data_IF_782351491585
#
_entry.id   IF_782351491585
#
_cell.length_a   1.000
_cell.length_b   1.000
_cell.length_c   1.000
_cell.angle_alpha   90.00
_cell.angle_beta   90.00
_cell.angle_gamma   90.00
#
_symmetry.space_group_name_H-M   'P 1'
#
loop_
_entity.id
_entity.type
_entity.pdbx_description
1 polymer ?
#
# COMPACT_ATOMS: atom_id res chain seq x y z
N UNK A 1 -23.59 -0.27 -96.32
CA UNK A 1 -24.61 0.87 -95.70
C UNK A 1 -25.36 0.28 -94.35
N UNK A 2 -25.12 1.60 -93.16
CA UNK A 2 -25.55 1.68 -92.25
C UNK A 2 -25.51 0.40 -90.93
N UNK A 3 -25.09 0.78 -89.79
CA UNK A 3 -24.64 2.24 -88.69
C UNK A 3 -24.04 1.52 -87.61
N UNK A 4 -23.45 2.24 -86.97
CA UNK A 4 -22.88 2.71 -85.63
C UNK A 4 -23.41 1.92 -84.51
N UNK A 5 -22.67 1.32 -83.81
CA UNK A 5 -22.38 2.31 -82.23
C UNK A 5 -21.66 1.44 -81.29
N UNK A 6 -20.60 2.54 -81.04
CA UNK A 6 -19.67 2.17 -79.52
C UNK A 6 -20.31 1.83 -78.62
N UNK A 7 -20.14 1.01 -77.55
CA UNK A 7 -20.71 0.72 -76.08
C UNK A 7 -19.30 1.12 -75.09
N UNK A 8 -19.34 2.07 -74.49
CA UNK A 8 -17.85 2.44 -73.52
C UNK A 8 -18.40 1.70 -72.01
N UNK A 9 -17.61 1.52 -71.31
CA UNK A 9 -17.28 0.77 -69.96
C UNK A 9 -18.24 1.61 -69.08
N UNK A 10 -18.52 0.59 -67.75
CA UNK A 10 -18.55 1.16 -66.58
C UNK A 10 -18.32 -0.70 -65.34
N UNK A 11 -16.74 -0.54 -65.54
CA UNK A 11 -16.73 -1.26 -63.97
C UNK A 11 -16.97 -1.09 -63.01
N UNK A 12 -17.84 -1.36 -62.02
CA UNK A 12 -18.43 -0.93 -60.38
C UNK A 12 -17.83 -2.17 -59.88
N UNK A 13 -16.50 -1.58 -59.37
CA UNK A 13 -15.79 -2.59 -58.52
C UNK A 13 -16.15 -1.98 -56.98
N UNK A 14 -17.40 -2.50 -56.08
CA UNK A 14 -17.39 -2.60 -54.87
C UNK A 14 -16.77 -2.36 -54.19
N UNK A 15 -16.02 -1.55 -53.41
CA UNK A 15 -15.14 -1.47 -52.18
C UNK A 15 -15.47 -1.44 -51.18
N UNK A 16 -16.07 -2.39 -50.57
CA UNK A 16 -17.01 -2.62 -48.99
C UNK A 16 -16.04 -2.20 -47.63
N UNK A 17 -15.55 -0.82 -47.51
CA UNK A 17 -15.38 -0.44 -46.60
C UNK A 17 -15.84 -1.04 -45.33
N UNK A 18 -15.47 -2.27 -44.47
CA UNK A 18 -15.72 -2.77 -43.03
C UNK A 18 -15.13 -1.65 -42.51
N UNK A 19 -15.99 -0.51 -41.78
CA UNK A 19 -16.17 0.20 -40.96
C UNK A 19 -16.06 -1.02 -39.78
N UNK A 20 -14.39 -0.95 -39.11
CA UNK A 20 -14.26 -1.73 -37.61
C UNK A 20 -14.49 -0.34 -36.73
N UNK A 21 -15.38 -0.68 -35.71
CA UNK A 21 -15.75 0.04 -35.05
C UNK A 21 -14.97 -0.14 -34.07
N UNK A 22 -14.19 0.97 -33.10
CA UNK A 22 -13.93 0.31 -31.80
C UNK A 22 -14.41 -0.32 -30.96
N UNK A 23 -13.79 -1.61 -30.57
CA UNK A 23 -14.82 -2.16 -29.21
C UNK A 23 -14.13 -1.47 -27.84
N UNK A 24 -15.76 -1.11 -27.45
CA UNK A 24 -15.90 -0.14 -26.67
C UNK A 24 -15.51 -0.94 -25.31
N UNK A 25 -13.86 -1.12 -24.52
CA UNK A 25 -13.26 -1.67 -23.96
C UNK A 25 -14.73 -1.20 -22.33
N UNK A 26 -15.27 -2.36 -21.57
CA UNK A 26 -15.96 -2.43 -20.52
C UNK A 26 -15.20 -1.53 -19.60
N UNK A 27 -15.88 -0.87 -18.71
CA UNK A 27 -15.30 0.34 -17.86
C UNK A 27 -14.56 -0.82 -16.77
N UNK A 28 -13.40 -0.78 -16.29
CA UNK A 28 -12.93 -1.23 -15.47
C UNK A 28 -13.41 -1.24 -13.94
N UNK A 29 -13.91 -2.29 -13.22
CA UNK A 29 -14.42 -2.37 -11.87
C UNK A 29 -13.36 -1.50 -10.88
N UNK A 30 -13.77 -0.69 -10.13
CA UNK A 30 -13.17 -0.30 -8.99
C UNK A 30 -12.56 -1.25 -7.68
N UNK A 31 -11.54 -1.29 -7.46
CA UNK A 31 -10.59 -1.83 -6.32
C UNK A 31 -11.04 -1.40 -5.37
N UNK A 32 -10.65 -1.89 -4.61
CA UNK A 32 -10.36 -1.54 -3.13
C UNK A 32 -9.21 -2.38 -1.99
N UNK A 33 -8.00 -1.87 -1.71
CA UNK A 33 -6.91 -2.69 -0.77
C UNK A 33 -7.20 -2.49 0.18
N UNK A 34 -7.08 -3.14 1.39
CA UNK A 34 -7.04 -2.06 2.81
C UNK A 34 -5.35 -2.74 3.06
N UNK A 35 -4.80 -2.23 4.28
CA UNK A 35 -3.58 -2.87 5.22
C UNK A 35 -4.07 -1.91 6.43
N UNK A 36 -3.92 -3.11 7.44
CA UNK A 36 -3.31 -2.70 9.09
C UNK A 36 -1.93 -3.55 9.29
N UNK A 37 -1.01 -3.19 9.27
CA UNK A 37 0.41 -3.53 10.25
C UNK A 37 0.33 -3.38 11.61
N UNK A 38 0.98 -4.60 11.78
CA UNK A 38 0.98 -4.90 13.47
C UNK A 38 1.96 -5.68 14.56
N UNK A 39 2.86 -5.39 15.16
CA UNK A 39 2.10 -4.67 16.30
C UNK A 39 2.39 -3.14 16.23
N UNK A 40 1.83 -2.10 16.71
CA UNK A 40 2.73 -0.73 16.94
C UNK A 40 2.49 -0.15 17.99
N UNK A 41 3.54 0.20 18.07
CA UNK A 41 5.05 -0.11 17.65
C UNK A 41 5.32 -1.28 17.89
N UNK A 42 6.40 -1.86 17.20
CA UNK A 42 7.13 -3.03 17.27
C UNK A 42 8.65 -3.26 17.60
N UNK A 43 9.27 -3.46 18.57
CA UNK A 43 10.38 -3.68 19.05
C UNK A 43 11.41 -4.57 17.87
N UNK A 44 12.77 -3.81 17.90
CA UNK A 44 13.66 -4.11 16.92
C UNK A 44 13.87 -5.72 16.21
N UNK A 45 14.22 -6.09 15.33
CA UNK A 45 13.94 -7.46 15.10
C UNK A 45 12.61 -8.48 15.41
N UNK A 46 11.91 -7.72 15.55
CA UNK A 46 10.51 -8.62 16.03
C UNK A 46 9.74 -8.66 14.68
N UNK A 47 8.58 -9.39 14.90
CA UNK A 47 7.87 -9.50 13.22
C UNK A 47 6.54 -8.65 13.54
N UNK A 48 6.58 -7.73 12.43
CA UNK A 48 5.68 -7.30 12.33
C UNK A 48 4.44 -8.06 10.87
N UNK A 49 3.52 -7.97 11.29
CA UNK A 49 1.97 -8.78 10.21
C UNK A 49 1.19 -7.55 9.66
N UNK A 50 1.21 -8.05 8.01
CA UNK A 50 0.25 -6.87 7.42
C UNK A 50 -0.76 -7.62 6.79
N UNK A 51 -2.18 -7.26 7.54
CA UNK A 51 -3.11 -7.61 7.56
C UNK A 51 -4.45 -7.28 6.06
N UNK A 52 -5.22 -7.03 5.32
CA UNK A 52 -5.66 -6.89 5.10
C UNK A 52 -6.77 -7.70 3.69
N UNK A 53 -7.22 -6.87 2.71
CA UNK A 53 -8.19 -7.79 2.10
C UNK A 53 -8.12 -6.62 0.43
N UNK A 54 -8.77 -7.17 -0.55
CA UNK A 54 -8.47 -7.11 -1.92
C UNK A 54 -10.17 -7.37 -2.12
N UNK A 55 -11.02 -5.95 -2.69
CA UNK A 55 -12.25 -6.38 -3.11
C UNK A 55 -12.34 -5.48 -4.50
N UNK A 56 -13.08 -5.40 -4.81
CA UNK A 56 -13.77 -4.72 -6.22
C UNK A 56 -14.98 -4.33 -5.72
N UNK A 57 -15.51 -3.29 -6.84
CA UNK A 57 -16.96 -2.92 -6.86
C UNK A 57 -17.74 -3.12 -8.09
N UNK A 58 -18.96 -3.76 -8.23
CA UNK A 58 -19.45 -4.02 -9.14
C UNK A 58 -20.69 -3.71 -9.37
N UNK A 59 -21.14 -2.31 -9.81
CA UNK A 59 -22.48 -1.72 -9.75
C UNK A 59 -22.67 -1.73 -8.32
N UNK A 60 -22.03 -0.97 -7.73
CA UNK A 60 -22.85 -0.75 -6.07
C UNK A 60 -22.07 -1.80 -5.59
N UNK A 61 -22.48 -3.08 -5.74
CA UNK A 61 -21.91 -4.47 -4.73
C UNK A 61 -20.37 -4.64 -4.61
N UNK A 62 -20.17 -4.82 -3.45
CA UNK A 62 -18.36 -5.03 -2.97
C UNK A 62 -18.07 -6.71 -2.75
N UNK A 63 -17.34 -7.01 -3.64
CA UNK A 63 -17.18 -8.78 -3.86
C UNK A 63 -15.69 -8.84 -3.55
N UNK A 64 -15.68 -9.77 -2.97
CA UNK A 64 -14.48 -10.44 -2.97
C UNK A 64 -13.08 -10.36 -4.28
N UNK A 65 -11.66 -10.31 -4.10
CA UNK A 65 -11.13 -10.49 -4.84
C UNK A 65 -10.05 -12.03 -4.59
N UNK A 66 -10.56 -12.97 -5.01
CA UNK A 66 -9.85 -14.22 -4.65
C UNK A 66 -8.54 -14.88 -5.69
N UNK A 67 -7.39 -15.49 -4.83
CA UNK A 67 -6.62 -16.10 -5.93
C UNK A 67 -5.82 -15.19 -7.28
N UNK A 68 -5.61 -13.43 -6.08
CA UNK A 68 -5.12 -12.36 -6.55
C UNK A 68 -3.59 -12.31 -6.25
N UNK A 69 -2.63 -12.02 -6.78
CA UNK A 69 -1.13 -11.78 -6.23
C UNK A 69 -1.40 -10.01 -5.94
N UNK A 70 -0.51 -9.76 -4.97
CA UNK A 70 -0.38 -8.40 -4.74
C UNK A 70 0.98 -8.25 -4.34
N UNK A 71 1.81 -7.01 -4.82
CA UNK A 71 3.07 -6.63 -4.12
C UNK A 71 3.36 -6.27 -2.71
N UNK A 72 4.07 -6.62 -2.37
CA UNK A 72 4.82 -6.03 -0.90
C UNK A 72 5.97 -5.33 -0.95
N UNK A 73 5.77 -3.77 -0.61
CA UNK A 73 6.53 -2.61 -0.58
C UNK A 73 7.06 -2.24 0.88
N UNK A 74 8.35 -2.02 1.41
CA UNK A 74 8.83 -1.51 2.13
C UNK A 74 9.63 -0.22 2.00
N UNK A 75 9.57 1.21 2.55
CA UNK A 75 9.73 2.36 2.43
C UNK A 75 10.14 2.66 3.85
N UNK A 76 11.41 2.66 3.47
CA UNK A 76 12.37 2.71 5.63
C UNK A 76 12.44 4.23 5.65
N UNK A 77 12.11 4.60 6.93
CA UNK A 77 12.35 6.15 7.02
C UNK A 77 13.43 6.69 6.94
N UNK A 78 13.75 7.70 5.88
CA UNK A 78 14.65 7.92 5.50
C UNK A 78 14.85 8.45 4.05
N UNK A 79 16.29 7.92 3.77
CA UNK A 79 16.69 8.43 2.17
C UNK A 79 16.59 7.34 0.98
N UNK A 80 16.39 6.26 1.68
CA UNK A 80 16.46 4.64 0.93
C UNK A 80 15.34 4.47 -0.02
N UNK A 81 14.43 5.28 -0.10
CA UNK A 81 12.63 5.16 -0.50
C UNK A 81 12.59 3.62 -0.74
N UNK A 82 11.68 3.98 -1.50
CA UNK A 82 10.54 2.55 -1.27
C UNK A 82 11.07 1.43 -2.16
N UNK A 83 11.24 -0.31 -1.60
CA UNK A 83 11.13 -1.34 -2.77
C UNK A 83 10.43 -2.29 -2.67
N UNK A 84 10.14 -3.30 -3.68
CA UNK A 84 9.43 -4.63 -3.11
C UNK A 84 9.77 -5.73 -2.43
N UNK A 85 9.71 -5.49 -1.21
CA UNK A 85 9.89 -6.95 -0.66
C UNK A 85 9.58 -8.13 -0.94
N UNK A 86 8.23 -8.54 -1.32
CA UNK A 86 7.98 -9.81 -1.54
C UNK A 86 6.25 -9.52 -2.37
N UNK A 87 5.75 -10.68 -1.83
CA UNK A 87 4.35 -11.00 -2.83
C UNK A 87 3.29 -11.76 -1.77
N UNK A 88 2.16 -10.93 -2.04
CA UNK A 88 1.54 -12.12 -1.13
C UNK A 88 0.15 -12.18 -1.89
N UNK A 89 -0.63 -13.85 -2.10
CA UNK A 89 -2.07 -14.13 -2.30
C UNK A 89 -3.00 -13.75 -1.73
N UNK A 90 -3.92 -13.46 -2.50
CA UNK A 90 -5.69 -13.23 -1.23
C UNK A 90 -6.03 -15.04 -1.32
N UNK A 91 -6.92 -14.98 -0.44
CA UNK A 91 -7.87 -16.00 -0.31
C UNK A 91 -9.04 -16.18 -1.01
N UNK A 92 -9.80 -16.80 -1.11
CA UNK A 92 -11.21 -16.56 -1.47
C UNK A 92 -11.92 -15.51 -1.08
N UNK A 93 -11.99 -14.76 0.09
CA UNK A 93 -12.80 -13.98 0.60
C UNK A 93 -11.49 -12.58 0.23
N UNK A 94 -11.05 -12.85 -0.33
CA UNK A 94 -10.13 -11.16 -0.77
C UNK A 94 -8.89 -11.16 0.30
N UNK A 95 -8.83 -12.05 1.47
CA UNK A 95 -8.32 -11.69 3.08
C UNK A 95 -6.48 -12.10 2.14
N UNK A 96 -5.83 -11.26 2.81
CA UNK A 96 -4.23 -11.49 2.85
C UNK A 96 -3.75 -11.37 4.40
N UNK A 97 -2.31 -11.62 4.24
CA UNK A 97 -1.38 -11.78 5.42
C UNK A 97 -0.37 -12.02 4.98
N UNK A 98 0.72 -11.06 5.43
CA UNK A 98 2.22 -10.88 4.98
C UNK A 98 2.97 -10.82 6.39
N UNK A 99 4.08 -11.24 6.77
CA UNK A 99 5.00 -11.29 7.59
C UNK A 99 6.73 -11.31 7.44
N UNK A 100 7.00 -10.00 8.50
CA UNK A 100 8.51 -9.76 7.66
C UNK A 100 8.96 -9.12 9.53
N UNK A 101 10.62 -9.74 9.18
CA UNK A 101 11.31 -8.73 10.24
C UNK A 101 11.01 -7.52 10.30
N UNK A 102 11.09 -6.60 11.38
CA UNK A 102 11.03 -5.28 11.46
C UNK A 102 12.58 -4.98 12.30
N UNK A 103 12.97 -4.55 11.37
CA UNK A 103 14.43 -3.92 11.44
C UNK A 103 14.92 -2.20 11.44
N UNK A 104 13.74 -1.08 11.02
CA UNK A 104 13.47 -0.26 10.71
C UNK A 104 12.42 0.30 10.69
N UNK A 105 12.22 1.21 11.40
CA UNK A 105 11.09 2.14 11.11
C UNK A 105 10.59 2.57 9.41
N UNK A 106 9.37 2.59 8.96
CA UNK A 106 8.85 2.69 7.48
C UNK A 106 7.45 2.23 7.29
N UNK A 107 7.22 2.83 5.89
CA UNK A 107 5.69 3.16 5.25
C UNK A 107 5.66 1.51 4.96
N UNK A 108 5.14 0.78 5.28
CA UNK A 108 4.57 -0.67 4.60
C UNK A 108 3.74 -0.50 2.91
N UNK A 109 3.58 -0.75 1.69
CA UNK A 109 2.45 -0.60 1.22
C UNK A 109 2.20 -1.77 0.55
N UNK A 110 0.88 -2.36 -0.02
CA UNK A 110 0.93 -3.40 -0.82
C UNK A 110 -0.21 -2.87 -1.75
N UNK A 111 0.28 -3.02 -2.90
CA UNK A 111 -0.48 -3.09 -4.18
C UNK A 111 -0.61 -4.03 -5.13
N UNK A 112 -1.77 -3.57 -5.65
CA UNK A 112 -2.54 -4.39 -6.28
C UNK A 112 -2.67 -3.81 -7.73
N UNK A 113 -2.43 -4.58 -8.74
CA UNK A 113 -2.12 -4.02 -10.19
C UNK A 113 -2.74 -5.26 -11.21
N UNK A 114 -3.96 -4.77 -11.96
CA UNK A 114 -4.55 -6.19 -12.83
C UNK A 114 -4.17 -6.18 -14.19
N UNK A 115 -3.83 -7.73 -14.34
CA UNK A 115 -2.81 -8.04 -15.41
C UNK A 115 -3.82 -7.86 -16.19
N UNK A 116 -5.27 -7.95 -16.91
CA UNK A 116 -5.59 -7.30 -17.63
C UNK A 116 -6.65 -6.16 -18.17
N UNK A 117 -6.06 -5.42 -17.68
CA UNK A 117 -7.30 -3.97 -17.07
C UNK A 117 -8.82 -4.08 -16.92
N UNK A 118 -8.83 -5.57 -16.48
CA UNK A 118 -10.93 -5.22 -15.56
C UNK A 118 -11.01 -4.72 -14.87
N UNK A 119 -9.71 -4.18 -13.85
CA UNK A 119 -10.03 -3.99 -12.66
C UNK A 119 -8.81 -3.23 -12.64
N UNK A 120 -9.01 -1.39 -11.78
CA UNK A 120 -8.25 -0.75 -11.23
C UNK A 120 -7.38 -1.21 -10.41
N UNK A 121 -6.14 -0.66 -10.78
CA UNK A 121 -5.13 -0.72 -9.78
C UNK A 121 -5.07 0.46 -8.56
N UNK A 122 -5.16 -0.56 -7.42
CA UNK A 122 -5.30 -0.04 -6.10
C UNK A 122 -3.57 -0.67 -5.27
N UNK A 123 -3.97 0.51 -3.98
CA UNK A 123 -3.07 0.13 -3.04
C UNK A 123 -3.17 0.74 -2.14
N UNK A 124 -2.98 0.07 -0.62
CA UNK A 124 -2.77 0.51 0.93
C UNK A 124 -1.44 0.75 1.30
N UNK A 125 -1.32 2.00 1.99
CA UNK A 125 -0.13 1.93 3.46
C UNK A 125 -0.20 2.00 4.46
N UNK A 126 0.55 1.69 5.28
CA UNK A 126 0.34 1.86 7.04
C UNK A 126 1.77 2.19 7.16
N UNK A 127 2.33 2.92 8.18
CA UNK A 127 3.27 3.17 8.52
C UNK A 127 3.94 2.72 9.70
N UNK A 128 4.69 2.04 10.15
CA UNK A 128 5.47 1.25 11.57
C UNK A 128 6.58 1.50 12.28
N UNK A 129 6.68 2.20 13.76
CA UNK A 129 7.38 2.67 13.98
C UNK A 129 8.30 1.29 15.11
N UNK A 130 9.25 1.66 14.70
CA UNK A 130 10.25 0.32 15.20
C UNK A 130 11.65 1.22 16.44
N UNK A 131 11.30 0.52 17.61
CA UNK A 131 12.25 0.67 18.74
C UNK A 131 12.83 -0.31 18.99
N UNK A 132 14.65 0.40 19.47
CA UNK A 132 15.50 -0.64 19.90
C UNK A 132 15.55 -1.17 21.13
N UNK A 133 15.15 0.29 21.87
CA UNK A 133 15.04 -0.01 23.67
C UNK A 133 13.83 0.08 23.95
N UNK A 134 12.83 0.83 23.84
CA UNK A 134 11.67 1.40 24.45
C UNK A 134 10.53 1.92 23.38
N UNK A 135 9.27 2.00 24.06
CA UNK A 135 8.13 1.88 23.37
C UNK A 135 7.95 4.17 22.82
N UNK A 136 8.85 4.97 23.66
CA UNK A 136 9.37 5.89 23.94
C UNK A 136 9.77 6.71 23.01
N UNK A 137 10.79 5.68 21.90
CA UNK A 137 11.04 6.50 20.87
C UNK A 137 10.59 6.28 19.36
N UNK A 138 8.94 6.00 19.80
CA UNK A 138 8.02 5.81 18.74
C UNK A 138 7.35 7.43 19.03
N UNK A 139 5.98 7.37 17.93
CA UNK A 139 5.37 8.65 18.02
C UNK A 139 3.88 7.87 19.22
N UNK A 140 3.55 9.19 19.67
CA UNK A 140 2.20 8.76 20.57
C UNK A 140 1.17 8.90 19.23
N UNK A 141 0.27 7.28 19.58
CA UNK A 141 -0.74 6.91 18.71
C UNK A 141 -1.98 6.30 19.73
N UNK A 142 -2.88 5.79 18.77
CA UNK A 142 -3.84 5.05 19.50
C UNK A 142 -3.55 3.75 20.54
N UNK A 143 -2.39 3.15 19.80
CA UNK A 143 -1.54 1.81 19.56
C UNK A 143 0.09 2.12 20.55
N UNK A 144 0.22 3.34 20.91
CA UNK A 144 1.47 3.98 21.83
C UNK A 144 0.86 5.03 22.45
N UNK A 145 0.12 5.13 23.65
CA UNK A 145 -0.46 5.91 24.49
C UNK A 145 0.80 6.91 25.11
N UNK A 146 0.72 8.23 25.45
CA UNK A 146 1.63 8.85 25.93
C UNK A 146 2.10 8.61 27.36
N UNK A 147 3.87 8.75 27.24
CA UNK A 147 4.14 7.43 28.01
C UNK A 147 4.59 8.55 28.75
N UNK A 148 4.83 8.77 30.58
CA UNK A 148 5.24 9.47 31.04
C UNK A 148 6.52 8.83 32.23
N UNK A 149 7.17 9.79 32.84
CA UNK A 149 8.29 9.58 33.57
C UNK A 149 8.12 8.17 34.56
N UNK A 150 6.68 7.88 34.79
CA UNK A 150 6.31 7.27 36.35
C UNK A 150 6.08 6.07 35.86
N UNK A 151 5.54 5.96 34.64
CA UNK A 151 5.74 4.73 33.20
C UNK A 151 6.96 4.08 33.28
N UNK A 152 8.32 5.29 32.92
CA UNK A 152 9.67 5.05 32.33
C UNK A 152 10.28 4.01 33.41
N UNK A 153 10.08 4.96 34.78
CA UNK A 153 10.82 4.58 36.17
C UNK A 153 12.68 4.87 36.16
N UNK A 154 13.29 5.02 35.09
CA UNK A 154 14.58 5.14 34.66
C UNK A 154 14.86 6.15 33.84
N UNK A 155 16.39 6.61 33.94
CA UNK A 155 16.97 7.69 32.99
C UNK A 155 16.74 6.89 31.37
N UNK A 156 16.48 6.98 30.27
CA UNK A 156 16.29 6.76 29.08
C UNK A 156 16.72 7.38 28.00
N UNK A 157 17.77 6.62 27.00
CA UNK A 157 17.78 8.23 26.29
C UNK A 157 16.40 8.23 24.95
N UNK A 158 16.33 9.52 24.83
CA UNK A 158 15.03 9.77 23.47
C UNK A 158 15.65 10.24 22.67
N UNK A 159 16.76 10.94 22.20
CA UNK A 159 17.72 11.94 20.95
C UNK A 159 17.14 12.63 20.87
N UNK A 160 16.88 12.90 19.42
CA UNK A 160 16.60 14.63 19.84
C UNK A 160 14.95 14.77 19.05
N UNK A 161 14.19 13.08 19.38
CA UNK A 161 12.84 13.12 18.83
C UNK A 161 12.08 12.51 20.33
N UNK A 162 11.57 13.43 21.07
CA UNK A 162 11.21 13.64 22.61
C UNK A 162 9.61 13.63 22.02
N UNK A 163 9.23 11.90 21.58
CA UNK A 163 7.80 11.59 21.53
C UNK A 163 6.86 12.19 22.46
N UNK A 164 7.08 12.13 23.52
CA UNK A 164 6.57 12.02 25.26
C UNK A 164 7.21 13.00 26.23
N UNK A 165 7.49 13.85 25.77
CA UNK A 165 7.84 14.53 26.58
C UNK A 165 8.81 14.36 27.65
N UNK A 166 9.48 13.44 27.69
CA UNK A 166 10.18 12.80 28.99
C UNK A 166 11.32 13.69 29.09
N UNK A 167 12.18 14.55 28.02
CA UNK A 167 13.40 15.72 28.23
C UNK A 167 13.14 16.84 28.39
N UNK A 168 13.25 17.01 29.05
CA UNK A 168 12.40 18.70 29.51
C UNK A 168 13.48 19.64 29.40
N UNK A 169 14.99 19.38 29.65
CA UNK A 169 16.01 20.31 29.38
C UNK A 169 16.84 20.20 28.13
N UNK A 170 16.60 19.13 27.15
CA UNK A 170 16.31 18.81 25.65
C UNK A 170 18.31 18.32 25.67
N UNK A 171 18.82 17.50 26.38
CA UNK A 171 19.94 17.07 26.21
C UNK A 171 20.01 15.58 25.86
N UNK A 172 18.91 14.84 24.91
CA UNK A 172 18.79 13.67 24.53
C UNK A 172 18.86 12.13 25.57
N UNK A 173 18.71 12.71 27.13
CA UNK A 173 18.21 11.62 27.82
C UNK A 173 16.82 12.03 28.34
N UNK A 174 15.67 11.03 28.52
CA UNK A 174 14.57 11.61 29.14
C UNK A 174 13.65 10.99 29.35
N UNK A 175 13.30 11.17 30.67
CA UNK A 175 12.52 10.66 32.25
C UNK A 175 12.93 11.42 33.04
N UNK A 176 13.50 12.49 32.74
CA UNK A 176 14.59 12.67 33.62
C UNK A 176 14.92 14.02 33.63
N UNK A 177 15.78 14.14 34.72
CA UNK A 177 17.05 13.09 35.22
C UNK A 177 17.11 11.99 36.57
N UNK A 178 15.54 11.57 37.02
CA UNK A 178 15.08 10.95 37.28
C UNK A 178 15.62 11.33 38.64
N UNK A 179 15.73 12.77 38.74
CA UNK A 179 16.66 13.93 39.70
C UNK A 179 16.12 14.11 40.96
N UNK A 180 15.23 13.79 41.10
CA UNK A 180 14.57 13.94 42.76
C UNK A 180 15.34 12.95 43.90
N UNK A 181 15.33 11.83 43.19
CA UNK A 181 15.98 10.65 44.31
C UNK A 181 16.95 9.81 44.00
#
# INVERSE_FOLDING_TARGET
MIRRSIIALVSVLALALTASAPAYAAPAYSTNVTLDAKPEPVAKNKTVTLKGTLKYNRNGTVLPMGAKVLTVHFDPAGADGSRKVGTVRTTSKGAYTYTAKATRSGKWTVKYTSPTGAYKADSAADAVCVYPNGRWQCPVSSTNPDLDCSDIRRTVWVGTNDYHRLDADKDGWGCDSYSGR
#
